data_IF_584840220889
#
_entry.id   IF_584840220889
#
_cell.length_a   1.000
_cell.length_b   1.000
_cell.length_c   1.000
_cell.angle_alpha   90.00
_cell.angle_beta   90.00
_cell.angle_gamma   90.00
#
_symmetry.space_group_name_H-M   'P 1'
#
loop_
_entity.id
_entity.type
_entity.pdbx_description
1 polymer ?
#
# COMPACT_ATOMS: atom_id res chain seq x y z
N UNK A 1 -17.47 8.58 25.86
CA UNK A 1 -18.58 8.26 24.24
C UNK A 1 -18.03 9.24 23.54
N UNK A 2 -18.31 8.87 22.01
CA UNK A 2 -17.39 8.92 21.09
C UNK A 2 -17.03 10.54 20.42
N UNK A 3 -16.30 11.61 20.20
CA UNK A 3 -15.64 12.22 19.77
C UNK A 3 -15.94 11.90 18.30
N UNK A 4 -16.56 10.89 17.63
CA UNK A 4 -16.41 10.62 16.54
C UNK A 4 -17.78 11.71 15.51
N UNK A 5 -17.95 12.37 16.18
CA UNK A 5 -18.83 13.04 15.05
C UNK A 5 -18.22 14.94 15.06
N UNK A 6 -17.28 15.00 15.64
CA UNK A 6 -17.68 17.23 15.83
C UNK A 6 -16.40 17.32 14.86
N UNK A 7 -17.08 18.51 14.98
CA UNK A 7 -16.10 19.38 13.50
C UNK A 7 -14.61 20.36 14.12
N UNK A 8 -13.53 19.78 14.35
CA UNK A 8 -12.66 20.89 14.74
C UNK A 8 -12.66 21.89 13.94
N UNK A 9 -12.68 23.24 14.28
CA UNK A 9 -12.55 24.25 13.36
C UNK A 9 -11.67 25.14 13.97
N UNK A 10 -11.19 26.28 13.71
CA UNK A 10 -9.87 26.87 14.40
C UNK A 10 -10.58 28.58 13.99
N UNK A 11 -10.72 29.93 14.65
CA UNK A 11 -11.37 31.08 14.38
C UNK A 11 -10.00 32.20 15.45
N UNK A 12 -10.55 33.40 14.45
CA UNK A 12 -9.76 34.43 15.35
C UNK A 12 -10.54 34.53 16.19
N UNK A 13 -9.84 35.09 17.60
CA UNK A 13 -10.40 36.22 18.82
C UNK A 13 -11.34 36.76 19.02
N UNK A 14 -10.81 37.72 17.50
CA UNK A 14 -12.03 38.67 17.54
C UNK A 14 -13.52 38.04 16.56
N UNK A 15 -13.37 36.95 16.32
CA UNK A 15 -14.32 36.35 15.23
C UNK A 15 -15.69 35.69 16.46
N UNK A 16 -14.51 34.97 17.42
CA UNK A 16 -15.32 34.17 18.11
C UNK A 16 -16.27 35.25 19.33
N UNK A 17 -15.40 36.14 19.92
CA UNK A 17 -15.79 37.61 20.98
C UNK A 17 -17.52 37.65 19.89
N UNK A 18 -17.07 38.18 18.44
CA UNK A 18 -18.55 38.93 18.12
C UNK A 18 -19.45 38.01 17.83
N UNK A 19 -19.08 36.30 17.57
CA UNK A 19 -20.27 35.63 17.93
C UNK A 19 -20.56 34.96 19.33
N UNK A 20 -19.63 35.10 20.04
CA UNK A 20 -20.58 35.37 22.28
C UNK A 20 -20.94 36.00 21.79
N UNK A 21 -21.39 37.14 21.75
CA UNK A 21 -21.75 38.79 22.16
C UNK A 21 -22.95 38.47 21.27
N UNK A 22 -22.99 37.74 20.40
CA UNK A 22 -24.54 37.44 19.33
C UNK A 22 -25.15 36.94 19.94
N UNK A 23 -24.72 36.11 20.45
CA UNK A 23 -25.32 34.41 21.31
C UNK A 23 -25.89 34.58 22.52
N UNK A 24 -25.01 35.90 23.19
CA UNK A 24 -25.21 36.12 24.38
C UNK A 24 -24.86 35.16 25.46
N UNK A 25 -23.54 34.57 25.20
CA UNK A 25 -23.25 33.50 25.60
C UNK A 25 -21.40 33.84 26.32
N UNK A 26 -21.48 33.47 27.41
CA UNK A 26 -19.78 33.45 28.13
C UNK A 26 -18.61 32.35 27.19
N UNK A 27 -17.32 32.75 26.91
CA UNK A 27 -16.96 31.70 26.84
C UNK A 27 -16.49 30.79 28.05
N UNK A 28 -16.74 30.79 29.14
CA UNK A 28 -16.73 30.07 30.17
C UNK A 28 -17.66 28.86 29.90
N UNK A 29 -19.14 29.02 29.07
CA UNK A 29 -20.31 28.44 28.77
C UNK A 29 -19.26 27.15 27.53
N UNK A 30 -18.88 27.49 27.07
CA UNK A 30 -18.19 26.83 25.70
C UNK A 30 -17.32 25.30 26.31
N UNK A 31 -16.70 25.35 27.70
CA UNK A 31 -16.25 24.94 28.44
C UNK A 31 -16.52 24.26 29.59
N UNK A 32 -18.04 24.46 29.92
CA UNK A 32 -18.59 23.90 30.88
C UNK A 32 -19.35 23.13 30.41
N UNK A 33 -20.27 23.05 28.99
CA UNK A 33 -21.25 22.54 29.07
C UNK A 33 -21.71 20.86 28.70
N UNK A 34 -22.47 20.22 29.03
CA UNK A 34 -23.27 18.65 28.58
C UNK A 34 -23.77 18.94 27.10
N UNK A 35 -23.94 17.38 26.69
CA UNK A 35 -24.20 18.11 24.72
C UNK A 35 -25.69 18.72 24.98
N UNK A 36 -26.35 18.20 25.66
CA UNK A 36 -27.95 18.87 25.54
C UNK A 36 -27.99 20.45 25.61
N UNK A 37 -26.87 21.26 26.64
CA UNK A 37 -26.96 22.91 27.05
C UNK A 37 -25.75 23.32 26.13
N UNK A 38 -25.56 22.93 24.83
CA UNK A 38 -24.28 23.56 23.75
C UNK A 38 -25.11 24.92 23.01
N UNK A 39 -24.44 26.07 23.63
CA UNK A 39 -25.01 26.96 22.76
C UNK A 39 -24.52 26.81 21.57
N UNK A 40 -25.44 27.81 21.03
CA UNK A 40 -25.83 27.94 19.29
C UNK A 40 -25.14 28.90 18.53
N UNK A 41 -23.62 29.27 18.45
CA UNK A 41 -22.81 30.14 17.59
C UNK A 41 -23.39 30.09 16.14
N UNK A 42 -23.46 31.28 15.69
CA UNK A 42 -23.48 31.43 14.86
C UNK A 42 -22.41 32.56 13.66
N UNK A 43 -22.03 32.02 12.98
CA UNK A 43 -20.81 32.67 12.39
C UNK A 43 -20.76 33.03 10.75
N UNK A 44 -20.44 33.98 10.01
CA UNK A 44 -20.57 34.89 9.19
C UNK A 44 -19.57 33.77 8.08
N UNK A 45 -20.13 33.97 6.53
CA UNK A 45 -19.25 32.64 5.68
C UNK A 45 -17.45 33.51 5.95
N UNK A 46 -16.76 32.62 5.81
CA UNK A 46 -15.48 33.18 5.95
C UNK A 46 -14.38 33.38 7.70
N UNK A 47 -15.81 33.26 8.62
CA UNK A 47 -15.32 33.76 10.13
C UNK A 47 -14.67 32.17 10.67
N UNK A 48 -14.93 31.05 10.03
CA UNK A 48 -14.60 29.72 10.87
C UNK A 48 -13.80 29.30 9.82
N UNK A 49 -12.93 28.35 10.18
CA UNK A 49 -12.33 27.55 9.31
C UNK A 49 -12.19 26.24 9.85
N UNK A 50 -12.51 25.45 9.08
CA UNK A 50 -13.08 24.03 9.08
C UNK A 50 -11.97 23.22 8.99
N UNK A 51 -11.30 22.16 10.07
CA UNK A 51 -9.62 22.11 9.97
C UNK A 51 -10.23 19.88 9.57
N UNK A 52 -11.10 19.96 9.29
CA UNK A 52 -11.28 18.32 9.68
C UNK A 52 -13.09 18.59 9.19
N UNK A 53 -13.54 17.25 8.75
CA UNK A 53 -14.79 17.07 8.72
C UNK A 53 -16.16 17.51 7.71
N UNK A 54 -14.91 18.76 6.37
CA UNK A 54 -15.68 19.14 5.04
C UNK A 54 -16.59 18.46 4.84
N UNK A 55 -16.25 17.31 4.43
CA UNK A 55 -16.62 16.53 3.55
C UNK A 55 -18.66 15.11 4.00
N UNK A 56 -18.13 15.10 5.98
CA UNK A 56 -19.52 14.88 5.91
C UNK A 56 -20.55 16.23 6.42
N UNK A 57 -20.16 17.40 6.34
CA UNK A 57 -21.09 18.78 6.53
C UNK A 57 -21.54 18.35 4.71
N UNK A 58 -20.56 18.19 3.84
CA UNK A 58 -21.24 18.59 2.41
C UNK A 58 -22.41 17.47 2.12
N UNK A 59 -21.69 16.04 2.42
CA UNK A 59 -22.65 15.10 2.25
C UNK A 59 -24.04 14.96 3.70
N UNK A 60 -23.87 15.72 4.30
CA UNK A 60 -25.33 15.92 5.51
C UNK A 60 -26.00 16.76 4.70
N UNK A 61 -25.55 17.58 4.09
CA UNK A 61 -26.47 18.85 3.00
C UNK A 61 -27.09 18.46 2.06
N UNK A 62 -26.67 17.28 1.52
CA UNK A 62 -27.63 16.51 0.38
C UNK A 62 -28.40 15.92 0.60
N UNK A 63 -27.95 14.82 2.20
CA UNK A 63 -28.92 14.17 2.94
C UNK A 63 -30.00 14.53 3.79
N UNK A 64 -29.66 15.58 4.73
CA UNK A 64 -30.30 15.85 6.08
C UNK A 64 -30.92 16.79 5.76
N UNK A 65 -32.61 16.75 6.27
CA UNK A 65 -33.72 18.01 6.04
C UNK A 65 -32.63 18.92 6.77
N UNK A 66 -33.35 20.38 6.79
CA UNK A 66 -32.93 21.86 7.08
C UNK A 66 -33.07 21.67 8.52
N UNK A 67 -34.06 20.55 9.08
CA UNK A 67 -34.24 20.90 11.02
C UNK A 67 -32.54 20.01 11.50
N UNK A 68 -32.22 19.13 10.75
CA UNK A 68 -30.95 18.41 11.13
C UNK A 68 -29.83 18.97 10.80
N UNK A 69 -29.42 20.06 10.16
CA UNK A 69 -28.32 20.57 9.51
C UNK A 69 -27.71 21.75 10.80
N UNK A 70 -27.21 20.41 12.28
CA UNK A 70 -26.13 21.31 12.99
C UNK A 70 -25.28 20.16 13.21
N UNK A 71 -23.65 21.02 13.49
CA UNK A 71 -22.67 20.17 13.81
C UNK A 71 -22.55 20.70 15.15
N UNK A 72 -21.59 19.63 16.13
CA UNK A 72 -20.98 20.06 17.02
C UNK A 72 -19.72 20.19 16.81
N UNK A 73 -19.24 21.49 17.40
CA UNK A 73 -17.71 22.61 16.69
C UNK A 73 -16.91 22.01 18.11
N UNK A 74 -15.76 21.63 17.63
CA UNK A 74 -14.78 22.25 18.58
C UNK A 74 -13.88 23.17 18.01
N UNK A 75 -13.99 24.23 19.02
CA UNK A 75 -13.49 25.53 18.27
C UNK A 75 -12.09 25.85 18.78
N UNK A 76 -10.82 26.47 18.27
CA UNK A 76 -9.91 26.18 18.62
C UNK A 76 -9.05 27.90 17.85
N UNK A 77 -8.40 28.44 18.84
CA UNK A 77 -7.73 29.73 18.30
C UNK A 77 -6.76 29.35 17.31
N UNK A 78 -6.75 30.23 16.02
CA UNK A 78 -6.07 30.09 14.78
C UNK A 78 -4.68 30.32 15.13
N UNK A 79 -3.90 30.81 15.99
CA UNK A 79 -2.35 30.70 16.24
C UNK A 79 -2.32 29.62 16.98
N UNK A 80 -2.85 28.39 17.12
CA UNK A 80 -2.70 27.13 17.46
C UNK A 80 -1.49 26.80 16.36
N UNK A 81 -0.75 26.04 17.07
CA UNK A 81 1.02 25.43 16.11
C UNK A 81 0.84 24.55 15.23
N UNK A 82 1.39 24.42 14.34
CA UNK A 82 0.99 23.39 13.05
C UNK A 82 0.65 22.01 13.56
N UNK A 83 2.09 21.69 14.47
CA UNK A 83 1.50 20.56 15.18
C UNK A 83 0.34 19.75 15.70
N UNK A 84 -0.05 21.30 16.34
CA UNK A 84 -1.43 20.84 17.07
C UNK A 84 -2.75 20.76 15.35
N UNK A 85 -2.35 21.77 14.75
CA UNK A 85 -3.18 21.78 13.47
C UNK A 85 -3.19 20.20 12.99
N UNK A 86 -1.90 19.82 12.42
CA UNK A 86 -1.68 17.98 11.94
C UNK A 86 -2.62 17.62 12.83
N UNK A 87 -2.20 17.18 13.92
CA UNK A 87 -2.95 16.59 15.26
C UNK A 87 -4.75 16.35 14.96
N UNK A 88 -5.43 17.15 14.86
CA UNK A 88 -6.63 17.73 14.66
C UNK A 88 -7.16 17.02 13.41
N UNK A 89 -6.28 17.11 12.49
CA UNK A 89 -6.38 16.61 10.86
C UNK A 89 -6.57 15.20 10.96
N UNK A 90 -5.49 14.89 11.62
CA UNK A 90 -5.36 13.50 12.24
C UNK A 90 -6.28 12.43 12.45
N UNK A 91 -6.68 12.57 13.89
CA UNK A 91 -7.64 12.45 14.93
C UNK A 91 -8.79 12.24 14.48
N UNK A 92 -9.58 13.12 13.72
CA UNK A 92 -10.75 13.07 13.40
C UNK A 92 -10.51 12.44 12.09
N UNK A 93 -9.76 12.28 11.04
CA UNK A 93 -9.82 11.62 9.89
C UNK A 93 -10.11 10.16 10.08
N UNK A 94 -10.16 9.44 11.66
CA UNK A 94 -10.33 8.16 12.02
C UNK A 94 -12.02 7.87 11.56
N UNK A 95 -13.00 7.99 11.12
CA UNK A 95 -14.45 7.52 10.58
C UNK A 95 -14.45 6.16 10.40
N UNK A 96 -13.32 5.90 9.52
CA UNK A 96 -12.64 4.60 9.24
C UNK A 96 -11.33 4.29 9.90
N UNK A 97 -10.74 3.37 10.63
CA UNK A 97 -9.65 3.17 11.02
C UNK A 97 -8.90 3.23 9.71
N UNK A 98 -7.27 3.76 10.31
CA UNK A 98 -6.83 3.76 8.73
C UNK A 98 -6.15 2.01 8.35
N UNK A 99 -6.23 1.99 7.28
CA UNK A 99 -5.45 0.43 6.94
C UNK A 99 -4.32 0.33 7.77
N UNK A 100 -3.88 -1.01 7.60
CA UNK A 100 -2.31 -1.21 8.09
C UNK A 100 -1.29 -0.85 7.07
N UNK A 101 -1.72 -0.55 6.03
CA UNK A 101 -0.31 -0.20 5.28
C UNK A 101 -0.35 1.35 5.34
N UNK A 102 -1.39 1.82 5.21
CA UNK A 102 -1.45 3.91 5.56
C UNK A 102 -0.75 4.02 6.68
N UNK A 103 -0.71 3.26 7.76
CA UNK A 103 -0.28 3.38 8.97
C UNK A 103 1.49 3.46 9.07
N UNK A 104 1.78 1.43 7.97
CA UNK A 104 2.84 1.82 7.54
C UNK A 104 3.78 2.86 7.21
N UNK A 105 2.80 3.45 6.12
CA UNK A 105 3.48 4.51 5.60
C UNK A 105 3.83 6.05 6.09
N UNK A 106 2.40 6.24 6.83
CA UNK A 106 2.96 7.34 7.93
C UNK A 106 4.32 7.07 9.14
N UNK A 107 4.12 6.28 9.53
CA UNK A 107 5.33 6.03 10.32
C UNK A 107 6.85 6.05 9.74
N UNK A 108 6.62 5.51 8.30
CA UNK A 108 7.82 5.71 7.31
C UNK A 108 8.20 6.67 7.49
N UNK A 109 7.61 7.69 6.89
CA UNK A 109 7.29 9.13 6.60
C UNK A 109 7.61 9.68 7.34
N UNK A 110 7.09 9.81 9.02
CA UNK A 110 7.29 10.55 10.12
C UNK A 110 9.04 10.56 10.29
N UNK A 111 9.24 9.09 10.60
CA UNK A 111 10.67 8.44 10.77
C UNK A 111 11.67 9.12 9.53
N UNK A 112 11.36 9.22 8.22
CA UNK A 112 12.45 9.88 7.73
C UNK A 112 12.52 11.32 8.08
N UNK A 113 11.45 11.91 8.00
CA UNK A 113 11.20 13.52 8.29
C UNK A 113 11.99 13.65 9.88
N UNK A 114 12.03 12.68 10.64
CA UNK A 114 12.69 12.78 11.92
C UNK A 114 11.92 13.21 12.81
N UNK A 115 10.45 12.95 12.63
CA UNK A 115 9.94 13.44 13.14
C UNK A 115 9.46 12.11 14.33
N UNK A 116 9.97 12.00 15.24
CA UNK A 116 9.94 11.09 16.75
C UNK A 116 8.78 10.99 17.05
N UNK A 117 7.82 12.33 17.18
CA UNK A 117 6.36 11.96 17.91
C UNK A 117 5.44 11.77 16.75
N UNK A 118 5.42 12.51 15.69
CA UNK A 118 4.42 11.41 14.87
C UNK A 118 4.72 10.47 14.67
N UNK A 119 6.33 10.17 14.34
CA UNK A 119 5.91 8.22 14.67
C UNK A 119 5.89 7.54 15.54
N UNK A 120 5.76 8.11 16.93
CA UNK A 120 5.16 6.97 18.04
C UNK A 120 3.67 7.42 18.02
N UNK A 121 3.24 8.44 18.06
CA UNK A 121 1.93 8.41 17.96
C UNK A 121 1.28 7.76 16.62
N UNK A 122 1.64 7.39 15.41
CA UNK A 122 0.99 6.08 14.39
C UNK A 122 1.13 4.89 14.66
N UNK A 123 2.83 5.22 15.55
CA UNK A 123 2.63 3.30 15.95
C UNK A 123 1.78 2.79 17.49
N UNK A 124 0.91 4.17 17.95
CA UNK A 124 0.03 3.84 19.20
C UNK A 124 -1.07 3.30 18.30
N UNK A 125 -1.59 3.47 17.41
CA UNK A 125 -2.65 2.83 16.81
C UNK A 125 -2.33 1.41 16.56
N UNK A 126 -1.49 0.63 16.68
CA UNK A 126 -1.09 -1.04 16.52
C UNK A 126 -1.06 -1.38 18.10
N UNK A 127 -1.96 -2.47 18.04
CA UNK A 127 -1.68 -3.76 19.13
C UNK A 127 -0.49 -4.05 19.00
N UNK A 128 -0.27 -4.16 20.59
CA UNK A 128 1.29 -4.36 20.92
C UNK A 128 1.78 -5.54 20.62
N UNK A 129 1.08 -6.63 19.91
CA UNK A 129 1.84 -7.76 18.77
C UNK A 129 1.91 -6.96 17.42
N UNK A 130 1.16 -6.59 17.06
CA UNK A 130 1.10 -5.70 15.96
C UNK A 130 2.46 -4.88 15.54
N UNK A 131 2.82 -3.98 16.97
CA UNK A 131 4.08 -3.27 16.58
C UNK A 131 5.23 -4.21 17.23
N UNK A 132 5.19 -5.33 17.45
CA UNK A 132 6.14 -6.44 17.67
C UNK A 132 6.98 -6.94 16.46
N UNK A 133 5.51 -7.27 15.58
CA UNK A 133 5.75 -7.65 14.08
C UNK A 133 6.17 -6.90 13.34
N UNK A 134 5.74 -5.28 13.30
CA UNK A 134 6.19 -4.17 12.68
C UNK A 134 7.38 -4.21 12.86
N UNK A 135 7.89 -3.96 13.91
CA UNK A 135 9.45 -3.95 14.33
C UNK A 135 10.48 -4.44 13.90
N UNK A 136 9.97 -6.28 13.85
CA UNK A 136 10.70 -7.64 13.40
C UNK A 136 10.98 -7.25 11.92
N UNK A 137 10.21 -6.83 11.09
CA UNK A 137 9.84 -6.25 9.75
C UNK A 137 10.88 -4.86 9.62
N UNK A 138 10.94 -4.06 10.25
CA UNK A 138 11.87 -3.30 10.17
C UNK A 138 13.45 -3.65 10.38
N UNK A 139 13.69 -4.14 10.90
CA UNK A 139 14.97 -5.22 11.39
C UNK A 139 15.77 -6.04 10.43
N UNK A 140 14.67 -6.11 9.48
CA UNK A 140 14.99 -6.47 8.35
C UNK A 140 15.21 -5.80 6.98
N UNK A 141 16.09 -5.62 6.59
CA UNK A 141 16.72 -4.17 6.20
C UNK A 141 16.15 -5.01 4.24
N UNK A 142 15.64 -5.95 4.06
CA UNK A 142 15.42 -6.47 2.64
C UNK A 142 13.97 -6.14 2.34
N UNK A 143 13.57 -6.87 3.48
CA UNK A 143 11.73 -6.93 3.38
C UNK A 143 11.51 -5.42 3.60
N UNK A 144 12.23 -4.79 4.66
CA UNK A 144 11.97 -3.06 4.83
C UNK A 144 11.78 -2.36 3.77
N UNK A 145 12.69 -2.77 2.73
CA UNK A 145 12.91 -2.14 1.23
C UNK A 145 11.29 -2.25 0.10
N UNK A 146 11.83 -4.03 0.35
CA UNK A 146 10.58 -4.39 -0.73
C UNK A 146 8.91 -3.71 -0.30
N UNK A 147 8.66 -3.80 0.94
CA UNK A 147 7.45 -3.34 1.68
C UNK A 147 7.45 -1.36 1.41
N UNK A 148 8.24 -0.87 1.27
CA UNK A 148 8.73 0.66 1.42
C UNK A 148 8.47 1.03 -0.07
N UNK A 149 8.74 -0.06 -1.20
CA UNK A 149 8.19 0.11 -2.19
C UNK A 149 6.87 -0.09 -2.72
N UNK A 150 6.40 -1.41 -2.03
CA UNK A 150 4.99 -1.92 -2.65
C UNK A 150 4.30 -0.74 -2.33
N UNK A 151 4.34 -0.44 -0.85
CA UNK A 151 3.50 0.48 0.33
C UNK A 151 3.43 1.72 -0.12
N UNK A 152 4.34 2.19 -1.40
CA UNK A 152 4.62 3.77 -2.08
C UNK A 152 3.74 3.60 -2.75
N UNK A 153 3.12 2.27 -3.65
CA UNK A 153 1.81 2.50 -4.44
C UNK A 153 0.89 2.49 -3.64
N UNK A 154 -0.17 3.72 -3.85
CA UNK A 154 -1.52 3.86 -2.23
C UNK A 154 -2.41 2.68 -3.15
N UNK A 155 -2.53 1.83 -3.97
CA UNK A 155 -3.43 0.65 -4.29
C UNK A 155 -3.12 -0.69 -3.50
N UNK A 156 -2.33 -0.85 -3.29
CA UNK A 156 -1.91 -1.51 -2.45
C UNK A 156 -1.78 -1.69 -0.55
N UNK A 157 -2.17 -0.39 -0.48
CA UNK A 157 -2.05 -0.02 1.36
C UNK A 157 -3.19 -0.70 2.13
N UNK A 158 -4.15 -0.85 1.41
CA UNK A 158 -5.71 -1.83 2.37
C UNK A 158 -5.50 -3.31 1.99
N UNK A 159 -4.37 -3.60 1.16
CA UNK A 159 -4.15 -5.18 1.11
C UNK A 159 -3.45 -5.58 2.13
N UNK A 160 -2.67 -4.42 2.83
CA UNK A 160 -1.42 -4.35 3.96
C UNK A 160 -1.92 -5.38 5.20
N UNK A 161 -1.21 -6.26 5.37
CA UNK A 161 -1.95 -7.37 7.47
C UNK A 161 -0.62 -7.12 7.82
N UNK A 162 -0.51 -6.31 8.70
CA UNK A 162 0.57 -5.97 9.77
C UNK A 162 0.38 -7.61 10.64
N UNK A 163 -0.42 -8.57 10.73
CA UNK A 163 -0.93 -9.15 11.71
C UNK A 163 -0.51 -10.28 10.78
N UNK A 164 -0.21 -10.71 9.61
CA UNK A 164 0.59 -11.75 8.79
C UNK A 164 1.74 -11.74 8.22
N UNK A 165 2.79 -10.60 9.09
CA UNK A 165 4.29 -10.42 8.42
C UNK A 165 5.18 -11.66 8.93
N UNK A 166 4.63 -12.37 10.37
CA UNK A 166 5.13 -13.58 10.97
C UNK A 166 5.26 -14.52 9.96
N UNK A 167 4.36 -14.64 8.89
CA UNK A 167 4.01 -15.83 8.09
C UNK A 167 5.12 -15.15 6.92
N UNK A 168 5.24 -13.94 6.31
CA UNK A 168 6.17 -13.52 5.14
C UNK A 168 7.90 -13.55 5.50
N UNK A 169 8.21 -13.35 6.95
CA UNK A 169 9.47 -13.18 7.12
C UNK A 169 10.62 -14.60 6.34
N UNK A 170 9.98 -15.23 5.90
CA UNK A 170 10.75 -16.33 5.69
C UNK A 170 11.03 -16.84 4.15
N UNK A 171 10.54 -15.41 3.32
CA UNK A 171 10.65 -15.48 2.09
C UNK A 171 11.35 -14.57 1.60
N UNK A 172 11.83 -14.46 0.32
CA UNK A 172 11.95 -12.86 -0.67
C UNK A 172 11.42 -13.08 -1.90
N UNK A 173 10.35 -12.13 -2.07
CA UNK A 173 10.14 -11.62 -2.92
C UNK A 173 10.75 -10.62 -3.69
N UNK A 174 10.53 -10.41 -4.81
CA UNK A 174 10.79 -9.17 -6.13
C UNK A 174 9.68 -8.92 -6.23
N UNK A 175 8.75 -7.90 -6.62
CA UNK A 175 7.94 -7.29 -7.15
C UNK A 175 7.69 -6.24 -7.45
N UNK A 176 8.81 -5.91 -9.07
CA UNK A 176 8.50 -5.04 -9.81
C UNK A 176 7.58 -4.70 -10.53
N UNK A 177 6.13 -5.48 -11.29
CA UNK A 177 5.47 -5.52 -11.94
C UNK A 177 5.14 -3.86 -12.32
N UNK A 178 4.33 -3.28 -10.98
CA UNK A 178 3.58 -2.22 -10.68
C UNK A 178 4.24 -1.25 -11.44
N UNK A 179 5.74 -1.14 -10.70
CA UNK A 179 6.78 0.00 -11.34
C UNK A 179 7.29 0.00 -12.86
N UNK A 180 7.16 -1.47 -13.57
CA UNK A 180 7.58 -1.84 -14.97
C UNK A 180 6.47 -0.94 -16.08
N UNK A 181 5.10 -0.85 -15.41
CA UNK A 181 4.14 -0.50 -16.13
C UNK A 181 4.38 0.95 -16.44
N UNK A 182 4.83 1.56 -15.61
CA UNK A 182 5.06 3.64 -15.42
C UNK A 182 5.94 3.82 -15.57
N UNK A 183 7.36 3.18 -16.33
CA UNK A 183 8.77 3.31 -16.39
C UNK A 183 9.28 3.55 -15.28
N UNK A 184 8.82 2.66 -14.11
CA UNK A 184 9.98 3.58 -12.82
C UNK A 184 9.32 4.56 -12.10
N UNK A 185 9.10 5.32 -12.90
CA UNK A 185 8.55 7.10 -12.82
C UNK A 185 7.57 7.01 -11.44
N UNK A 186 8.21 7.69 -10.49
CA UNK A 186 7.70 8.15 -9.10
C UNK A 186 6.22 8.54 -8.72
N UNK A 187 6.37 9.41 -9.57
CA UNK A 187 4.67 10.89 -9.70
C UNK A 187 3.66 9.80 -10.24
N UNK A 188 4.05 8.74 -11.53
CA UNK A 188 2.95 8.02 -12.00
C UNK A 188 2.43 6.80 -11.28
N UNK A 189 3.72 6.43 -10.31
CA UNK A 189 3.12 5.60 -9.27
C UNK A 189 2.49 5.61 -8.35
N UNK A 190 2.40 7.07 -8.18
CA UNK A 190 1.65 7.75 -6.89
C UNK A 190 0.18 7.63 -7.70
N UNK A 191 0.21 7.50 -8.89
CA UNK A 191 -1.47 7.68 -9.19
C UNK A 191 -2.01 6.58 -9.29
N UNK A 192 -1.31 5.19 -9.14
CA UNK A 192 -1.99 4.24 -9.15
C UNK A 192 -3.05 3.60 -8.04
N UNK A 193 -4.46 3.80 -8.32
CA UNK A 193 -5.21 3.88 -7.21
C UNK A 193 -5.46 2.85 -6.87
N UNK A 194 -5.97 2.27 -5.70
CA UNK A 194 -6.42 0.82 -4.77
C UNK A 194 -7.64 0.26 -5.63
N UNK A 195 -8.57 0.91 -6.50
CA UNK A 195 -9.22 -0.03 -7.62
C UNK A 195 -9.14 -0.51 -8.80
N UNK A 196 -7.74 0.41 -8.71
CA UNK A 196 -7.15 -0.47 -10.45
C UNK A 196 -6.48 -1.38 -9.85
N UNK A 197 -5.75 -1.30 -8.86
CA UNK A 197 -4.87 -2.69 -7.95
C UNK A 197 -5.73 -3.83 -7.87
N UNK A 198 -6.94 -3.53 -7.22
CA UNK A 198 -8.23 -4.58 -6.74
C UNK A 198 -8.87 -5.30 -8.10
N UNK A 199 -9.06 -4.56 -9.14
CA UNK A 199 -9.34 -5.19 -10.76
C UNK A 199 -8.55 -5.69 -11.49
N UNK A 200 -7.69 -5.61 -11.60
CA UNK A 200 -6.34 -6.35 -12.26
C UNK A 200 -5.88 -7.15 -11.70
N UNK A 201 -6.01 -7.41 -10.02
CA UNK A 201 -5.14 -8.91 -9.17
C UNK A 201 -5.78 -9.90 -9.81
N UNK A 202 -5.07 -11.11 -9.64
CA UNK A 202 -5.46 -12.16 -10.48
C UNK A 202 -6.27 -12.25 -12.02
N UNK A 203 -6.16 -11.72 -12.64
CA UNK A 203 -6.68 -11.43 -14.14
C UNK A 203 -5.30 -11.74 -14.91
N UNK A 204 -5.25 -12.46 -16.11
CA UNK A 204 -3.95 -12.72 -16.59
C UNK A 204 -4.81 -11.39 -18.17
N UNK A 205 -4.10 -10.40 -18.02
CA UNK A 205 -4.12 -9.38 -19.00
C UNK A 205 -3.97 -9.75 -20.70
N UNK A 206 -2.83 -10.71 -20.73
CA UNK A 206 -2.58 -11.25 -21.79
C UNK A 206 -4.00 -12.07 -22.51
N UNK A 207 -4.72 -12.79 -21.59
CA UNK A 207 -5.81 -13.56 -22.24
C UNK A 207 -7.12 -13.06 -21.76
N UNK A 208 -7.72 -12.00 -20.98
CA UNK A 208 -8.09 -11.23 -20.55
C UNK A 208 -8.77 -9.83 -21.42
N UNK A 209 -7.60 -9.72 -22.74
CA UNK A 209 -6.90 -8.59 -23.10
C UNK A 209 -8.73 -7.54 -23.67
N UNK A 210 -9.52 -8.45 -23.69
CA UNK A 210 -10.80 -7.81 -24.45
C UNK A 210 -11.38 -7.18 -22.98
N UNK A 211 -11.44 -7.61 -21.91
CA UNK A 211 -12.05 -7.03 -20.73
C UNK A 211 -10.72 -5.66 -20.03
N UNK A 212 -9.65 -6.57 -19.87
CA UNK A 212 -8.49 -5.59 -19.73
C UNK A 212 -8.39 -3.99 -20.65
N UNK A 213 -8.54 -4.33 -21.52
CA UNK A 213 -8.64 -3.20 -22.61
C UNK A 213 -10.07 -2.47 -22.36
N UNK A 214 -11.52 -2.83 -22.37
CA UNK A 214 -12.43 -2.26 -22.22
C UNK A 214 -12.37 -1.40 -20.68
N UNK A 215 -11.43 -1.30 -19.81
CA UNK A 215 -11.44 -1.19 -18.60
C UNK A 215 -10.59 -0.26 -18.73
N UNK A 216 -9.56 -0.27 -19.18
CA UNK A 216 -8.32 0.83 -19.49
C UNK A 216 -8.45 2.15 -20.40
N UNK A 217 -9.67 1.69 -21.39
CA UNK A 217 -9.68 2.36 -22.57
C UNK A 217 -10.67 3.13 -22.05
N UNK A 218 -12.07 2.61 -20.92
CA UNK A 218 -12.85 3.80 -20.63
C UNK A 218 -12.32 4.62 -19.62
N UNK A 219 -11.07 4.53 -19.16
CA UNK A 219 -10.84 5.25 -17.91
C UNK A 219 -11.59 4.65 -16.42
N UNK A 220 -11.94 3.24 -16.20
CA UNK A 220 -12.28 3.19 -14.98
C UNK A 220 -11.49 2.29 -14.26
N UNK A 221 -10.02 2.08 -14.65
CA UNK A 221 -8.95 1.80 -14.13
C UNK A 221 -8.05 2.77 -14.83
N UNK A 222 -7.27 3.21 -13.66
CA UNK A 222 -5.90 4.15 -14.16
C UNK A 222 -7.09 5.84 -14.32
N UNK A 223 -7.64 5.85 -13.14
CA UNK A 223 -8.50 7.31 -13.06
C UNK A 223 -7.66 8.60 -13.51
N UNK A 224 -6.75 8.30 -13.02
CA UNK A 224 -5.78 9.72 -12.02
C UNK A 224 -4.58 9.93 -14.05
N UNK A 225 -4.87 8.91 -14.72
CA UNK A 225 -4.09 8.85 -15.82
C UNK A 225 -4.60 9.16 -17.24
N UNK A 226 -3.68 10.09 -18.13
CA UNK A 226 -4.52 10.71 -19.07
C UNK A 226 -4.69 9.56 -20.62
N UNK A 227 -5.59 9.83 -21.77
CA UNK A 227 -5.71 8.84 -22.62
C UNK A 227 -4.44 8.20 -23.20
N UNK A 228 -3.48 9.18 -23.52
CA UNK A 228 -2.11 8.66 -23.92
C UNK A 228 -1.01 8.02 -22.97
N UNK A 229 -1.66 8.41 -21.48
CA UNK A 229 -1.12 7.55 -20.74
C UNK A 229 -1.52 6.20 -20.41
N UNK A 230 -2.62 6.12 -20.58
CA UNK A 230 -3.66 4.86 -20.54
C UNK A 230 -3.12 3.81 -21.90
N UNK A 231 -3.56 4.13 -23.12
CA UNK A 231 -2.63 3.74 -24.30
C UNK A 231 -1.26 3.10 -23.90
N UNK A 232 -0.30 3.98 -23.27
CA UNK A 232 1.14 3.61 -23.36
C UNK A 232 0.69 2.29 -22.32
N UNK A 233 0.03 2.52 -20.76
CA UNK A 233 0.29 1.39 -19.95
C UNK A 233 -0.34 0.10 -20.85
N UNK A 234 -1.52 0.29 -21.53
CA UNK A 234 -2.27 -0.55 -22.30
C UNK A 234 -1.30 -1.53 -23.00
N UNK A 235 -0.28 -1.24 -23.66
CA UNK A 235 0.79 -1.71 -24.99
C UNK A 235 1.80 -2.60 -24.20
N UNK A 236 2.44 -1.95 -22.23
CA UNK A 236 2.80 -2.95 -21.69
C UNK A 236 1.90 -4.00 -21.30
N UNK A 237 0.26 -3.51 -20.71
CA UNK A 237 -0.35 -5.08 -20.31
C UNK A 237 -0.52 -6.01 -20.69
N UNK A 238 -0.90 -5.41 -22.20
CA UNK A 238 -1.27 -6.66 -23.53
C UNK A 238 0.15 -7.82 -23.64
N UNK A 239 1.04 -7.44 -23.02
CA UNK A 239 2.69 -8.31 -23.50
C UNK A 239 2.59 -9.45 -22.29
N UNK A 240 1.32 -8.70 -20.90
CA UNK A 240 1.48 -9.63 -19.82
C UNK A 240 1.06 -10.91 -19.63
N UNK A 241 1.53 -12.23 -19.56
CA UNK A 241 0.60 -13.43 -19.89
C UNK A 241 0.68 -13.88 -18.28
N UNK A 242 0.88 -13.25 -16.97
CA UNK A 242 0.80 -14.01 -16.12
C UNK A 242 -0.28 -13.24 -15.10
N UNK A 243 -0.58 -14.29 -14.25
CA UNK A 243 -1.44 -13.46 -13.29
C UNK A 243 -1.08 -11.66 -12.81
N UNK A 244 -1.50 -10.93 -12.50
CA UNK A 244 -1.40 -9.37 -11.92
C UNK A 244 -1.10 -9.90 -10.57
N UNK A 245 0.07 -9.49 -9.89
CA UNK A 245 0.56 -9.57 -8.80
C UNK A 245 0.18 -8.69 -7.71
N UNK A 246 -0.73 -8.70 -6.66
CA UNK A 246 -0.71 -7.49 -5.78
C UNK A 246 -0.32 -8.30 -4.59
N UNK A 247 -0.36 -7.07 -3.36
CA UNK A 247 0.22 -7.42 -1.83
C UNK A 247 -1.01 -8.51 -1.42
N UNK A 248 -2.56 -8.40 -1.45
CA UNK A 248 -3.34 -9.08 -1.20
C UNK A 248 -3.59 -10.34 -1.87
N UNK A 249 -3.17 -10.99 -3.30
CA UNK A 249 -2.72 -11.97 -3.46
C UNK A 249 -1.79 -13.07 -3.00
N UNK A 250 -0.63 -12.32 -2.69
CA UNK A 250 0.49 -12.63 -2.37
C UNK A 250 0.19 -12.92 -0.18
N UNK A 251 -0.79 -12.45 0.57
CA UNK A 251 -1.27 -12.61 1.73
C UNK A 251 -2.16 -14.05 1.32
N UNK A 252 -2.82 -14.02 0.71
CA UNK A 252 -3.62 -15.39 0.69
C UNK A 252 -2.83 -16.32 0.14
N UNK A 253 -1.95 -16.38 -0.99
CA UNK A 253 -0.75 -17.54 -1.54
C UNK A 253 -0.02 -17.54 -0.19
N UNK A 254 0.49 -17.12 0.92
CA UNK A 254 1.39 -17.33 2.06
C UNK A 254 -0.06 -18.16 3.10
N UNK A 255 -0.98 -18.11 3.11
CA UNK A 255 -2.21 -18.78 3.96
C UNK A 255 -2.12 -20.04 3.33
N UNK A 256 -2.20 -20.48 1.75
CA UNK A 256 -2.57 -21.57 1.26
C UNK A 256 -0.85 -22.52 1.81
N UNK A 257 0.27 -21.63 1.42
CA UNK A 257 1.52 -22.06 1.43
C UNK A 257 1.63 -22.69 2.18
N UNK A 258 1.64 -21.83 3.36
CA UNK A 258 1.62 -22.40 5.13
C UNK A 258 1.21 -23.94 5.69
N UNK A 259 0.15 -23.99 4.97
CA UNK A 259 -0.11 -25.28 5.02
C UNK A 259 0.53 -26.09 4.55
N UNK A 260 0.87 -26.01 2.87
CA UNK A 260 1.87 -26.63 2.11
C UNK A 260 3.22 -26.92 2.59
N UNK A 261 3.52 -25.68 3.41
CA UNK A 261 5.20 -25.69 3.71
C UNK A 261 5.63 -27.50 4.24
N UNK A 262 4.68 -27.62 5.05
CA UNK A 262 4.96 -28.88 6.20
C UNK A 262 4.40 -29.99 5.32
N UNK A 263 3.83 -30.23 4.50
CA UNK A 263 3.78 -31.26 3.28
C UNK A 263 5.26 -31.16 2.21
N UNK A 264 5.57 -30.02 1.86
CA UNK A 264 6.85 -29.85 1.27
C UNK A 264 7.90 -30.02 1.52
N UNK A 265 7.81 -29.79 2.97
CA UNK A 265 9.26 -30.24 4.07
C UNK A 265 9.27 -31.64 4.55
N UNK A 266 8.28 -32.65 3.92
CA UNK A 266 8.20 -34.14 4.54
C UNK A 266 8.38 -34.63 3.00
N UNK A 267 8.15 -33.56 1.66
CA UNK A 267 8.30 -34.70 0.65
C UNK A 267 9.80 -34.24 -0.37
N UNK A 268 10.56 -32.82 0.40
CA UNK A 268 11.60 -33.01 0.07
C UNK A 268 12.59 -32.15 0.98
N UNK A 269 14.00 -32.33 1.40
CA UNK A 269 15.08 -31.99 2.15
C UNK A 269 15.29 -30.61 1.37
N UNK A 270 14.20 -29.75 2.10
CA UNK A 270 14.50 -28.01 2.16
C UNK A 270 16.03 -27.69 1.91
N UNK A 271 17.20 -27.76 1.13
CA UNK A 271 18.44 -27.05 1.40
C UNK A 271 18.38 -25.39 1.41
N UNK A 272 19.22 -24.45 1.00
CA UNK A 272 19.72 -23.39 1.14
C UNK A 272 19.13 -22.50 0.14
N UNK A 273 18.49 -23.28 -0.74
CA UNK A 273 17.48 -23.04 -1.96
C UNK A 273 16.00 -22.47 -1.90
N UNK A 274 15.43 -22.24 -2.88
CA UNK A 274 14.28 -21.57 -2.85
C UNK A 274 13.30 -22.88 -2.97
N UNK A 275 12.40 -23.03 -2.76
CA UNK A 275 10.79 -23.97 -3.00
C UNK A 275 11.07 -23.99 -4.92
N UNK A 276 11.12 -23.14 -5.20
CA UNK A 276 10.87 -23.36 -6.82
C UNK A 276 12.23 -23.98 -7.03
N UNK A 277 13.26 -23.44 -6.89
CA UNK A 277 14.38 -23.37 -7.43
C UNK A 277 14.58 -25.48 -6.93
N UNK A 278 14.44 -25.86 -6.13
CA UNK A 278 13.97 -26.98 -5.36
C UNK A 278 12.97 -28.27 -5.96
N UNK A 279 11.81 -27.64 -6.60
CA UNK A 279 11.25 -28.83 -7.65
C UNK A 279 11.60 -28.18 -9.07
N UNK A 280 12.47 -27.13 -9.63
CA UNK A 280 12.69 -27.15 -10.72
C UNK A 280 14.28 -28.04 -10.85
N UNK A 281 14.71 -28.42 -10.06
CA UNK A 281 15.70 -29.07 -9.69
C UNK A 281 15.31 -30.65 -9.70
N UNK A 282 14.06 -30.65 -8.68
CA UNK A 282 13.41 -32.61 -8.94
C UNK A 282 12.37 -32.26 -10.36
N UNK A 283 12.27 -31.30 -10.92
CA UNK A 283 11.42 -31.54 -12.39
C UNK A 283 12.77 -31.97 -13.36
N UNK A 284 12.44 -33.59 -13.32
CA UNK A 284 12.76 -34.69 -14.57
C UNK A 284 12.07 -34.09 -15.60
N UNK A 285 12.89 -33.54 -16.52
CA UNK A 285 12.01 -33.66 -17.75
C UNK A 285 11.85 -35.16 -18.33
N UNK A 286 10.80 -35.55 -18.62
CA UNK A 286 11.32 -36.91 -19.64
C UNK A 286 12.19 -37.23 -20.43
N UNK A 287 13.00 -37.76 -20.23
CA UNK A 287 14.24 -37.88 -21.40
C UNK A 287 14.14 -39.31 -22.02
N UNK A 288 13.15 -40.09 -21.41
CA UNK A 288 12.25 -41.29 -22.58
C UNK A 288 11.47 -41.01 -23.52
N UNK A 289 11.69 -40.15 -24.50
CA UNK A 289 11.06 -40.26 -25.59
C UNK A 289 9.97 -40.59 -26.05
N UNK A 290 8.66 -40.08 -25.18
CA UNK A 290 7.74 -39.82 -25.23
C UNK A 290 7.09 -38.51 -24.35
N UNK A 291 6.61 -37.24 -25.49
CA UNK A 291 6.34 -36.26 -25.30
C UNK A 291 4.82 -36.17 -24.44
N UNK A 292 4.62 -36.90 -23.93
CA UNK A 292 2.66 -37.43 -23.59
C UNK A 292 3.48 -37.25 -21.78
N UNK A 293 2.47 -36.56 -21.21
CA UNK A 293 1.99 -36.90 -19.91
C UNK A 293 1.64 -37.25 -19.60
N UNK A 294 0.94 -38.05 -18.85
CA UNK A 294 -0.62 -38.70 -18.01
C UNK A 294 -0.83 -37.83 -17.30
N UNK A 295 -2.17 -37.56 -17.90
CA UNK A 295 -2.95 -36.05 -17.08
C UNK A 295 -4.29 -36.98 -16.32
N UNK A 296 -4.42 -37.30 -15.62
CA UNK A 296 -5.13 -38.22 -14.40
C UNK A 296 -6.91 -37.36 -14.97
N UNK A 297 -7.56 -37.82 -15.56
CA UNK A 297 -9.05 -37.36 -16.07
C UNK A 297 -10.09 -37.82 -15.17
N UNK A 298 -10.40 -38.89 -14.79
CA UNK A 298 -10.24 -39.24 -13.69
C UNK A 298 -10.39 -40.36 -12.11
N UNK A 299 -10.93 -40.31 -11.18
CA UNK A 299 -10.14 -40.94 -9.98
C UNK A 299 -9.75 -42.59 -10.48
N UNK A 300 -9.71 -43.03 -11.60
CA UNK A 300 -9.16 -44.01 -12.52
C UNK A 300 -8.70 -43.93 -13.59
N UNK A 301 -8.39 -43.24 -14.29
CA UNK A 301 -8.45 -42.85 -16.04
C UNK A 301 -7.07 -42.13 -15.92
N UNK A 302 -6.02 -42.21 -16.89
CA UNK A 302 -5.28 -41.28 -17.40
C UNK A 302 -5.01 -41.12 -18.92
N UNK A 303 -5.17 -39.51 -19.21
CA UNK A 303 -4.67 -39.86 -20.40
C UNK A 303 -3.83 -39.45 -20.86
N UNK A 304 -2.80 -39.40 -21.65
CA UNK A 304 -1.68 -38.77 -22.22
C UNK A 304 -1.88 -37.73 -23.11
N UNK A 305 -0.92 -36.37 -22.65
CA UNK A 305 -1.48 -34.76 -23.47
C UNK A 305 0.09 -34.96 -23.74
N UNK A 306 0.34 -34.17 -25.10
CA UNK A 306 1.33 -33.42 -24.99
C UNK A 306 1.69 -32.23 -24.28
N UNK A 307 2.95 -32.27 -23.88
CA UNK A 307 3.24 -31.22 -22.67
C UNK A 307 4.51 -30.28 -23.87
N UNK A 308 3.77 -29.27 -24.76
CA UNK A 308 4.71 -28.40 -25.30
C UNK A 308 6.09 -27.87 -24.48
N UNK A 309 7.16 -28.18 -24.49
CA UNK A 309 7.94 -28.18 -23.37
C UNK A 309 8.17 -26.15 -24.32
N UNK A 310 8.26 -25.32 -23.59
CA UNK A 310 8.58 -24.22 -23.21
C UNK A 310 9.03 -23.57 -23.03
N UNK A 311 10.57 -24.00 -23.92
CA UNK A 311 12.10 -23.27 -23.58
C UNK A 311 11.73 -21.49 -23.45
N UNK A 312 11.71 -20.70 -22.79
CA UNK A 312 11.92 -19.44 -22.48
C UNK A 312 13.89 -19.37 -22.30
N UNK A 313 14.36 -19.35 -23.26
CA UNK A 313 15.56 -19.18 -22.91
C UNK A 313 15.71 -17.42 -22.03
N UNK A 314 16.05 -18.08 -21.03
CA UNK A 314 17.38 -17.04 -19.71
C UNK A 314 17.88 -16.53 -20.59
N UNK A 315 17.81 -15.23 -20.34
CA UNK A 315 19.34 -14.40 -21.26
C UNK A 315 19.63 -14.02 -20.13
N UNK A 316 21.08 -14.71 -19.46
CA UNK A 316 22.22 -14.30 -18.74
C UNK A 316 23.02 -13.38 -19.61
N UNK A 317 23.18 -11.57 -19.73
CA UNK A 317 24.48 -11.52 -20.29
C UNK A 317 24.64 -10.45 -19.33
N UNK A 318 25.86 -11.07 -18.27
CA UNK A 318 26.40 -10.39 -17.16
C UNK A 318 27.78 -10.12 -18.08
N UNK A 319 28.82 -10.28 -19.10
CA UNK A 319 29.90 -10.43 -19.45
C UNK A 319 30.39 -9.05 -19.00
N UNK A 320 30.62 -9.31 -17.66
CA UNK A 320 31.63 -8.22 -17.22
C UNK A 320 33.50 -8.77 -17.23
N UNK A 321 34.08 -7.63 -18.31
CA UNK A 321 35.88 -8.31 -18.16
C UNK A 321 36.68 -8.15 -16.90
N UNK A 322 37.63 -9.31 -16.61
CA UNK A 322 38.68 -9.55 -16.19
C UNK A 322 39.22 -8.67 -16.66
N UNK A 323 39.77 -7.89 -15.71
CA UNK A 323 40.92 -6.70 -16.02
C UNK A 323 42.14 -7.76 -15.72
N UNK A 324 42.96 -8.03 -16.40
CA UNK A 324 44.43 -8.49 -16.52
C UNK A 324 45.09 -7.25 -16.14
N UNK A 325 45.53 -7.42 -14.95
CA UNK A 325 46.76 -6.61 -14.40
C UNK A 325 48.35 -7.52 -14.52
N UNK A 326 48.59 -6.85 -15.94
CA UNK A 326 50.14 -7.27 -16.13
C UNK A 326 51.56 -6.74 -15.40
N UNK A 327 51.34 -7.46 -14.70
CA UNK A 327 52.79 -6.70 -13.50
C UNK A 327 54.29 -6.80 -14.97
N UNK A 328 54.89 -5.78 -15.23
CA UNK A 328 55.79 -5.84 -16.24
C UNK A 328 56.63 -4.97 -15.76
N UNK A 329 57.77 -5.15 -15.10
CA UNK A 329 59.08 -4.39 -14.99
C UNK A 329 59.40 -2.81 -14.92
N UNK A 330 59.87 -2.30 -14.06
CA UNK A 330 61.10 -1.17 -13.76
C UNK A 330 61.03 -0.24 -14.28
N UNK A 331 61.68 0.89 -13.62
CA UNK A 331 63.21 0.91 -13.21
C UNK A 331 62.98 2.44 -12.12
N UNK A 332 62.88 2.79 -10.78
CA UNK A 332 64.74 2.88 -10.88
C UNK A 332 65.23 4.26 -10.30
N UNK A 333 65.77 4.65 -9.00
CA UNK A 333 66.17 5.95 -8.59
C UNK A 333 65.51 6.33 -7.66
N UNK A 334 66.24 6.85 -6.14
CA UNK A 334 67.63 7.29 -5.89
C UNK A 334 67.32 6.46 -4.37
N UNK A 335 69.17 5.96 -4.45
CA UNK A 335 70.10 6.19 -2.64
C UNK A 335 71.43 4.55 -3.43
N UNK A 336 71.97 5.68 -4.01
CA UNK A 336 73.08 4.64 -3.73
C UNK A 336 74.04 5.17 -4.72
#
# INVERSE_FOLDING_TARGET
MALAHRVPAAVSRQNLAAALRRANVGARELLTNPEPEMPRLCFPPGQLQGLHGRHRIAAGLEVLSPAHRWWVVDVYSDDIGDDLKTSLIEEYSNEMPPSDGEIYRRIRQYANDGNLHGELRWKARLCSNSQTRLQSLFKNTRLRHAFDGVLGIPGHRNAMRISMLHRVMAVSCDEDFWFSLVDDDPASVAKIDQHTVETLQLMVPRSEAKVVRGLVTSGQIFTDFDEDERDAIWEKLRSFGALVPSLNSFFEDFKCFESWAHCLTRLFTLGKSTVRQTMDGLWTTCSDGGDMCPVQTSESAFDGRHVAVRHAPLSTDASRPKTQKSAGQGAERDRG
#
